data_IF_828281974682
#
_entry.id   IF_828281974682
#
_cell.length_a   1.000
_cell.length_b   1.000
_cell.length_c   1.000
_cell.angle_alpha   90.00
_cell.angle_beta   90.00
_cell.angle_gamma   90.00
#
_symmetry.space_group_name_H-M   'P 1'
#
loop_
_entity.id
_entity.type
_entity.pdbx_description
1 polymer ?
#
# COMPACT_ATOMS: atom_id res chain seq x y z
N UNK A 1 -28.96 42.65 -36.18
CA UNK A 1 -27.98 41.44 -36.16
C UNK A 1 -27.55 41.62 -34.85
N UNK A 2 -27.80 42.31 -33.81
CA UNK A 2 -27.03 41.96 -32.31
C UNK A 2 -27.64 41.18 -31.47
N UNK A 3 -28.86 40.03 -31.34
CA UNK A 3 -29.76 39.60 -30.57
C UNK A 3 -29.58 37.87 -30.82
N UNK A 4 -28.64 37.58 -32.01
CA UNK A 4 -28.23 36.45 -31.90
C UNK A 4 -26.67 36.19 -31.20
N UNK A 5 -26.21 36.82 -31.14
CA UNK A 5 -24.37 37.34 -30.41
C UNK A 5 -25.37 36.03 -28.71
N UNK A 6 -25.79 36.65 -28.25
CA UNK A 6 -26.52 36.41 -26.89
C UNK A 6 -26.38 34.60 -26.89
N UNK A 7 -27.13 34.08 -27.45
CA UNK A 7 -27.21 33.06 -27.57
C UNK A 7 -26.64 31.88 -27.80
N UNK A 8 -25.47 32.07 -28.89
CA UNK A 8 -24.27 31.61 -28.68
C UNK A 8 -22.93 31.22 -27.68
N UNK A 9 -23.40 32.33 -26.91
CA UNK A 9 -22.35 32.26 -25.41
C UNK A 9 -23.02 31.75 -24.36
N UNK A 10 -24.58 30.26 -24.64
CA UNK A 10 -24.96 29.87 -23.76
C UNK A 10 -24.53 28.54 -23.97
N UNK A 11 -24.17 28.13 -25.42
CA UNK A 11 -23.81 26.88 -25.56
C UNK A 11 -22.25 26.58 -25.01
N UNK A 12 -21.63 26.97 -24.41
CA UNK A 12 -20.05 26.74 -24.22
C UNK A 12 -19.94 25.77 -23.09
N UNK A 13 -20.69 25.51 -21.90
CA UNK A 13 -20.41 25.39 -20.47
C UNK A 13 -20.62 23.74 -20.27
N UNK A 14 -20.67 22.95 -21.09
CA UNK A 14 -20.56 21.20 -21.16
C UNK A 14 -19.39 20.98 -21.34
N UNK A 15 -18.52 21.16 -20.30
CA UNK A 15 -17.31 20.31 -19.56
C UNK A 15 -17.93 19.67 -18.83
N UNK A 16 -18.12 18.70 -18.97
CA UNK A 16 -18.50 17.29 -18.61
C UNK A 16 -17.77 17.01 -17.39
N UNK A 17 -17.19 17.59 -16.51
CA UNK A 17 -16.18 17.32 -15.74
C UNK A 17 -17.18 15.73 -15.19
N UNK A 18 -16.83 14.44 -15.63
CA UNK A 18 -16.94 13.27 -14.58
C UNK A 18 -17.15 13.91 -13.40
N UNK A 19 -18.32 13.68 -12.25
CA UNK A 19 -17.71 13.97 -10.79
C UNK A 19 -16.84 12.84 -10.10
N UNK A 20 -16.08 13.11 -9.85
CA UNK A 20 -15.60 12.21 -8.58
C UNK A 20 -15.78 12.24 -7.55
N UNK A 21 -15.89 11.12 -6.96
CA UNK A 21 -16.45 10.37 -5.97
C UNK A 21 -15.04 10.50 -4.92
N UNK A 22 -14.85 11.25 -3.81
CA UNK A 22 -13.95 10.78 -2.76
C UNK A 22 -14.61 10.19 -1.78
N UNK A 23 -14.06 8.78 -1.44
CA UNK A 23 -14.26 7.76 -0.36
C UNK A 23 -13.15 7.61 0.31
N UNK A 24 -12.86 7.68 1.79
CA UNK A 24 -12.12 7.07 2.65
C UNK A 24 -11.50 6.08 2.52
N UNK A 25 -10.55 5.39 2.33
CA UNK A 25 -10.20 4.72 1.96
C UNK A 25 -10.15 3.05 2.43
N UNK A 26 -10.58 3.38 3.84
CA UNK A 26 -11.13 2.55 4.98
C UNK A 26 -12.32 1.68 5.14
N UNK A 27 -12.75 3.03 4.09
CA UNK A 27 -14.58 2.11 3.54
C UNK A 27 -14.23 1.84 2.21
N UNK A 28 -13.34 1.96 1.49
CA UNK A 28 -13.56 1.05 0.27
C UNK A 28 -13.76 -0.50 0.20
N UNK A 29 -13.52 -1.56 1.58
CA UNK A 29 -14.59 -2.76 1.55
C UNK A 29 -15.61 -2.49 1.97
N UNK A 30 -16.74 -3.14 0.20
CA UNK A 30 -17.78 -3.33 0.57
C UNK A 30 -19.09 -2.06 0.27
N UNK A 31 -17.72 -1.21 -0.04
CA UNK A 31 -18.54 -0.15 -0.86
C UNK A 31 -18.76 -0.64 -2.34
N UNK A 32 -20.47 0.10 -2.35
CA UNK A 32 -20.77 -0.09 -3.78
C UNK A 32 -20.96 0.69 -4.78
N UNK A 33 -19.94 0.87 -5.75
CA UNK A 33 -19.57 1.85 -7.33
C UNK A 33 -20.93 1.58 -7.77
N UNK A 34 -21.17 2.78 -8.16
CA UNK A 34 -22.51 2.83 -9.22
C UNK A 34 -21.81 3.50 -10.25
N UNK A 35 -22.74 2.79 -11.54
CA UNK A 35 -21.98 3.25 -12.56
C UNK A 35 -22.05 4.78 -13.11
N UNK A 36 -21.31 4.87 -14.12
CA UNK A 36 -20.98 6.10 -14.31
C UNK A 36 -20.30 7.19 -13.67
N UNK A 37 -20.23 7.22 -12.28
CA UNK A 37 -18.82 7.65 -11.27
C UNK A 37 -17.90 6.87 -11.33
N UNK A 38 -16.60 8.09 -11.45
CA UNK A 38 -15.31 7.61 -11.39
C UNK A 38 -14.97 7.53 -9.65
N UNK A 39 -14.80 6.04 -9.06
CA UNK A 39 -14.10 6.88 -7.29
C UNK A 39 -12.73 6.61 -7.27
N UNK A 40 -12.66 7.82 -6.23
CA UNK A 40 -10.98 7.63 -5.59
C UNK A 40 -11.31 7.47 -3.96
N UNK A 41 -10.42 6.41 -3.75
CA UNK A 41 -10.24 5.74 -2.59
C UNK A 41 -9.09 6.51 -2.14
N UNK A 42 -9.26 7.32 -0.90
CA UNK A 42 -8.38 8.61 -0.75
C UNK A 42 -7.76 8.36 0.50
N UNK A 43 -6.58 8.41 1.67
CA UNK A 43 -6.27 8.25 2.62
C UNK A 43 -6.74 9.35 3.67
N UNK A 44 -8.06 9.78 3.17
CA UNK A 44 -8.25 11.14 4.12
C UNK A 44 -8.64 11.00 5.58
N UNK A 45 -8.06 10.47 6.13
CA UNK A 45 -7.80 10.14 7.75
C UNK A 45 -6.67 9.71 7.97
N UNK A 46 -5.51 9.29 7.59
CA UNK A 46 -4.36 9.20 7.33
C UNK A 46 -4.06 7.48 7.99
N UNK A 47 -4.85 7.10 7.44
CA UNK A 47 -4.89 5.48 8.14
C UNK A 47 -4.23 4.96 7.53
N UNK A 48 -3.22 5.25 5.92
CA UNK A 48 -2.42 4.37 5.35
C UNK A 48 -1.08 4.66 5.72
N UNK A 49 -1.11 6.38 6.19
CA UNK A 49 -0.53 7.15 6.28
C UNK A 49 0.30 6.93 7.92
N UNK A 50 -0.01 6.32 8.73
CA UNK A 50 0.33 5.78 9.79
C UNK A 50 1.41 4.94 9.96
N UNK A 51 1.26 3.41 8.69
CA UNK A 51 2.72 2.89 8.44
C UNK A 51 3.90 3.17 7.36
N UNK A 52 3.61 4.53 6.94
CA UNK A 52 4.91 5.33 5.95
C UNK A 52 5.89 5.54 6.91
N UNK A 53 6.95 5.20 6.17
CA UNK A 53 8.26 5.68 7.18
C UNK A 53 9.50 4.51 7.18
N UNK A 54 9.92 4.47 7.93
CA UNK A 54 11.40 3.41 7.93
C UNK A 54 10.77 2.30 9.27
N UNK A 55 11.04 1.26 8.82
CA UNK A 55 10.94 0.63 10.14
C UNK A 55 11.84 -0.80 10.19
N UNK A 56 12.49 -1.02 11.36
CA UNK A 56 13.52 -2.40 11.40
C UNK A 56 13.25 -3.13 12.49
N UNK A 57 13.56 -4.57 12.34
CA UNK A 57 13.53 -6.17 13.11
C UNK A 57 15.21 -6.38 12.67
N UNK A 58 15.68 -6.28 14.03
CA UNK A 58 17.16 -6.57 14.35
C UNK A 58 17.35 -7.90 15.41
N UNK A 59 17.84 -8.60 15.03
CA UNK A 59 18.44 -9.69 16.10
C UNK A 59 20.06 -9.52 16.07
N UNK A 60 20.46 -10.78 16.09
CA UNK A 60 21.72 -11.02 16.72
C UNK A 60 22.70 -11.74 14.87
N UNK A 61 21.71 -12.43 14.24
CA UNK A 61 21.47 -12.84 12.64
C UNK A 61 20.64 -12.15 11.44
N UNK A 62 20.22 -11.61 11.88
CA UNK A 62 19.31 -10.82 10.91
C UNK A 62 18.95 -9.37 10.89
N UNK A 63 18.71 -8.57 10.22
CA UNK A 63 18.69 -6.91 9.70
C UNK A 63 17.13 -7.25 8.96
N UNK A 64 16.34 -6.56 8.94
CA UNK A 64 15.40 -6.48 7.87
C UNK A 64 14.62 -4.82 8.61
N UNK A 65 14.81 -3.91 7.19
CA UNK A 65 14.95 -2.71 7.21
C UNK A 65 13.58 -2.68 5.86
N UNK A 66 12.44 -2.08 5.83
CA UNK A 66 11.72 -1.44 4.96
C UNK A 66 10.95 -0.23 5.38
N UNK A 67 10.86 0.62 4.16
CA UNK A 67 10.34 2.08 3.91
C UNK A 67 9.10 2.43 3.45
N UNK A 68 8.08 2.68 3.89
CA UNK A 68 6.76 2.59 2.98
C UNK A 68 6.73 4.07 2.78
N UNK A 69 6.29 3.79 1.80
CA UNK A 69 5.87 5.09 0.74
C UNK A 69 4.24 5.52 0.93
N UNK A 70 3.65 6.37 0.58
CA UNK A 70 2.20 6.51 0.52
C UNK A 70 2.03 6.95 -1.38
N UNK A 71 1.42 6.52 -1.95
CA UNK A 71 1.83 6.89 -3.49
C UNK A 71 0.70 7.21 -3.92
N UNK A 72 -0.14 8.29 -3.75
CA UNK A 72 -1.31 8.69 -4.13
C UNK A 72 -1.49 9.13 -5.41
N UNK A 73 -3.19 8.45 -5.63
CA UNK A 73 -3.69 8.44 -6.43
C UNK A 73 -3.52 8.22 -8.12
N UNK A 74 -3.11 6.68 -7.45
CA UNK A 74 -3.01 5.30 -8.26
C UNK A 74 -4.00 4.79 -9.47
N UNK A 75 -4.00 5.14 -10.67
CA UNK A 75 -5.36 4.70 -11.16
C UNK A 75 -4.88 3.21 -11.71
N UNK A 76 -6.48 2.51 -11.16
CA UNK A 76 -6.55 1.08 -11.28
C UNK A 76 -7.84 0.64 -12.41
N UNK A 77 -7.64 1.76 -13.18
CA UNK A 77 -8.41 1.24 -14.36
C UNK A 77 -9.84 2.12 -14.43
N UNK A 78 -10.64 1.72 -13.35
CA UNK A 78 -12.25 2.48 -13.10
C UNK A 78 -12.30 3.19 -12.00
N UNK A 79 -11.43 2.97 -11.02
CA UNK A 79 -11.03 4.19 -10.00
C UNK A 79 -9.80 4.40 -9.64
N UNK A 80 -9.47 5.32 -8.67
CA UNK A 80 -8.13 5.66 -8.09
C UNK A 80 -7.95 5.38 -6.84
N UNK A 81 -6.66 4.87 -6.50
CA UNK A 81 -6.72 4.54 -5.12
C UNK A 81 -5.60 5.22 -4.58
N UNK A 82 -5.19 5.57 -3.22
CA UNK A 82 -4.22 5.81 -2.22
C UNK A 82 -3.38 4.26 -1.69
N UNK A 83 -2.09 4.32 -2.10
CA UNK A 83 -1.86 2.92 -1.77
C UNK A 83 -0.49 3.05 -1.03
N UNK A 84 0.32 2.08 -0.16
CA UNK A 84 1.63 1.86 0.37
C UNK A 84 2.43 1.54 -0.62
N UNK A 85 3.84 1.70 -1.29
CA UNK A 85 4.87 0.85 -1.33
C UNK A 85 5.68 1.28 -1.01
N UNK A 86 6.58 0.03 -1.08
CA UNK A 86 7.80 -0.13 -0.19
C UNK A 86 8.97 -0.48 -1.17
N UNK A 87 10.44 0.14 -0.15
CA UNK A 87 11.98 -0.40 -0.45
C UNK A 87 11.87 -1.33 0.60
N UNK A 88 12.84 -2.24 0.69
CA UNK A 88 13.57 -3.18 1.50
C UNK A 88 14.83 -3.64 1.58
N UNK A 89 15.30 -3.78 2.84
CA UNK A 89 16.89 -4.48 2.38
C UNK A 89 16.61 -5.43 3.55
N UNK A 90 17.57 -6.99 3.33
CA UNK A 90 17.36 -7.91 4.31
C UNK A 90 19.06 -8.58 4.65
N UNK A 91 19.74 -8.41 5.75
CA UNK A 91 20.44 -9.03 5.94
C UNK A 91 20.17 -10.10 6.66
N UNK A 92 21.19 -11.49 6.32
CA UNK A 92 21.04 -12.49 7.20
C UNK A 92 22.45 -13.01 7.06
N UNK A 93 23.26 -13.47 8.69
CA UNK A 93 24.86 -13.54 9.29
C UNK A 93 25.72 -13.24 8.62
N UNK A 94 25.27 -11.60 8.17
CA UNK A 94 25.96 -10.51 7.73
C UNK A 94 26.23 -10.28 6.20
N UNK A 95 25.22 -11.14 5.34
CA UNK A 95 24.87 -11.26 4.22
C UNK A 95 24.11 -10.54 3.34
N UNK A 96 24.14 -9.18 2.90
CA UNK A 96 22.83 -8.78 2.12
C UNK A 96 22.27 -9.63 1.44
N UNK A 97 21.00 -10.49 1.36
CA UNK A 97 20.62 -11.52 1.02
C UNK A 97 19.34 -10.65 0.28
N UNK A 98 18.49 -9.24 0.07
CA UNK A 98 18.21 -8.60 -0.59
C UNK A 98 18.33 -6.78 -0.82
N UNK A 99 18.38 -6.21 -1.43
CA UNK A 99 18.21 -4.71 -1.27
C UNK A 99 17.76 -4.16 -2.47
N UNK A 100 16.66 -3.21 -2.37
CA UNK A 100 15.32 -3.31 -3.56
C UNK A 100 15.58 -1.51 -3.52
N UNK A 101 16.42 -0.63 -2.06
CA UNK A 101 16.27 0.80 -2.49
C UNK A 101 16.73 1.29 -3.88
N UNK A 102 17.86 0.62 -4.42
CA UNK A 102 18.46 0.82 -5.83
C UNK A 102 17.54 0.99 -6.98
N UNK A 103 16.31 -0.25 -6.25
CA UNK A 103 15.26 -0.42 -7.30
C UNK A 103 14.25 0.91 -8.06
N UNK A 104 14.22 0.78 -8.93
CA UNK A 104 13.09 2.20 -9.59
C UNK A 104 11.40 2.00 -9.65
N UNK A 105 11.44 0.46 -9.83
CA UNK A 105 9.99 0.42 -9.64
C UNK A 105 9.77 -0.83 -8.43
N UNK A 106 10.11 -0.35 -6.90
CA UNK A 106 10.59 -1.61 -5.72
C UNK A 106 8.61 -2.00 -5.38
N UNK A 107 8.30 -2.65 -6.25
CA UNK A 107 6.54 -3.32 -6.23
C UNK A 107 6.89 -4.93 -5.25
N UNK A 108 7.37 -4.88 -4.15
CA UNK A 108 7.39 -6.13 -3.34
C UNK A 108 6.82 -6.20 -2.48
N UNK A 109 6.32 -4.64 -1.72
CA UNK A 109 4.85 -4.96 -0.80
C UNK A 109 4.42 -3.44 -1.08
N UNK A 110 2.96 -4.05 -1.65
CA UNK A 110 2.42 -2.71 -2.38
C UNK A 110 0.80 -3.20 -2.11
N UNK A 111 0.34 -1.88 -1.98
CA UNK A 111 -1.30 -1.98 -1.71
C UNK A 111 -1.72 -1.14 -0.12
N UNK A 112 -2.59 -2.43 0.41
CA UNK A 112 -3.49 -1.34 1.34
C UNK A 112 -4.53 -1.76 2.31
N UNK A 113 -5.10 -2.78 1.89
CA UNK A 113 -6.24 -3.49 2.18
C UNK A 113 -6.88 -3.26 3.53
N UNK A 114 -7.68 -2.52 3.85
CA UNK A 114 -8.11 -2.34 5.22
C UNK A 114 -8.85 -3.88 5.36
N UNK A 115 -8.59 -4.46 6.63
CA UNK A 115 -9.28 -5.61 6.79
C UNK A 115 -10.56 -5.56 7.09
N UNK A 116 -11.11 -4.71 7.80
CA UNK A 116 -12.27 -4.03 8.39
C UNK A 116 -12.66 -2.56 8.57
N UNK A 117 -13.44 -2.11 7.91
CA UNK A 117 -13.75 -0.80 8.72
C UNK A 117 -13.24 0.06 9.41
N UNK A 118 -13.45 -0.63 10.61
CA UNK A 118 -13.77 -0.45 12.33
C UNK A 118 -12.45 -0.89 12.70
N UNK A 119 -11.41 -1.43 11.93
CA UNK A 119 -10.07 -1.66 12.41
C UNK A 119 -9.05 -1.39 11.41
N UNK A 120 -8.60 0.32 11.81
CA UNK A 120 -7.72 0.47 10.60
C UNK A 120 -6.10 0.15 10.77
N UNK A 121 -6.16 -0.20 11.83
CA UNK A 121 -4.66 -0.85 12.72
C UNK A 121 -4.29 -1.75 11.91
N UNK A 122 -5.03 -2.81 11.20
CA UNK A 122 -4.80 -3.93 10.37
C UNK A 122 -5.30 -3.74 8.53
N UNK A 123 -3.88 -4.27 8.06
CA UNK A 123 -4.49 -3.89 6.78
C UNK A 123 -3.32 -5.19 5.95
N UNK A 124 -3.61 -5.81 4.86
CA UNK A 124 -3.00 -6.60 4.02
C UNK A 124 -2.24 -5.94 2.64
N UNK A 125 -1.19 -6.20 2.43
CA UNK A 125 -0.40 -5.90 1.36
C UNK A 125 -0.22 -7.18 0.14
N UNK A 126 -0.40 -6.57 -1.05
CA UNK A 126 0.54 -7.82 -1.95
C UNK A 126 1.79 -8.08 -1.60
N UNK A 127 2.49 -9.29 -1.56
CA UNK A 127 3.68 -9.57 -1.77
C UNK A 127 4.19 -9.77 -2.98
N UNK A 128 5.49 -9.74 -3.10
CA UNK A 128 6.68 -10.71 -4.33
C UNK A 128 7.69 -11.08 -3.64
N UNK A 129 8.18 -11.60 -3.44
CA UNK A 129 9.52 -12.12 -3.28
C UNK A 129 10.79 -11.91 -4.25
N UNK A 130 11.82 -10.89 -3.87
CA UNK A 130 12.35 -10.54 -5.19
C UNK A 130 12.82 -11.78 -6.07
N UNK A 131 13.24 -11.78 -7.21
CA UNK A 131 14.04 -12.91 -8.10
C UNK A 131 13.45 -14.07 -8.44
N UNK A 132 11.65 -13.88 -7.88
CA UNK A 132 11.37 -15.10 -8.25
C UNK A 132 10.88 -15.03 -9.71
N UNK A 133 11.04 -16.00 -10.62
CA UNK A 133 10.56 -16.25 -11.61
C UNK A 133 8.75 -15.78 -12.24
N UNK A 134 8.10 -16.86 -11.10
CA UNK A 134 6.41 -17.12 -11.17
C UNK A 134 6.03 -16.31 -10.06
N UNK A 135 6.18 -14.96 -10.57
CA UNK A 135 4.84 -14.12 -9.92
C UNK A 135 3.20 -14.48 -9.20
N UNK A 136 2.99 -15.87 -9.89
CA UNK A 136 1.65 -15.76 -10.57
C UNK A 136 0.44 -16.08 -9.05
N UNK A 137 1.29 -16.15 -7.77
CA UNK A 137 0.43 -15.96 -6.73
C UNK A 137 0.33 -15.10 -5.65
N UNK A 138 -0.18 -13.44 -5.66
CA UNK A 138 -0.40 -12.47 -4.73
C UNK A 138 -0.08 -13.02 -3.24
N UNK A 139 0.84 -13.31 -2.56
CA UNK A 139 1.37 -13.84 -1.47
C UNK A 139 0.53 -12.48 -0.63
N UNK A 140 -0.02 -12.83 0.48
CA UNK A 140 -0.52 -11.39 1.11
C UNK A 140 0.63 -11.18 2.75
N UNK A 141 0.83 -10.13 3.26
CA UNK A 141 1.42 -9.60 4.17
C UNK A 141 0.22 -8.99 4.86
N UNK A 142 0.26 -9.44 6.39
CA UNK A 142 -0.76 -8.45 7.06
C UNK A 142 0.18 -7.79 7.98
N UNK A 143 0.03 -7.09 8.10
CA UNK A 143 0.70 -5.93 8.85
C UNK A 143 -0.58 -5.14 10.32
N UNK A 144 0.10 -5.21 11.41
CA UNK A 144 -0.49 -4.67 12.64
C UNK A 144 -0.01 -3.56 13.47
N UNK A 145 -0.82 -2.42 13.01
CA UNK A 145 0.00 -0.80 13.72
C UNK A 145 -0.25 -1.03 15.20
N UNK A 146 0.67 -0.96 16.14
CA UNK A 146 0.67 -0.75 17.44
C UNK A 146 1.49 0.33 17.86
N UNK A 147 0.40 1.44 18.93
CA UNK A 147 1.03 2.94 18.85
C UNK A 147 1.45 2.73 20.10
N UNK A 148 2.76 4.13 19.99
CA UNK A 148 3.53 4.02 21.73
C UNK A 148 2.50 4.16 22.59
N UNK A 149 2.58 3.90 23.82
CA UNK A 149 1.70 3.80 24.79
C UNK A 149 2.81 4.61 25.72
N UNK A 150 3.88 4.83 25.56
CA UNK A 150 4.32 5.75 26.47
C UNK A 150 5.83 6.25 26.36
N UNK A 151 5.96 7.64 26.97
CA UNK A 151 6.80 8.50 26.67
C UNK A 151 8.09 8.07 26.25
N UNK A 152 8.79 7.88 25.07
CA UNK A 152 10.23 7.66 24.58
C UNK A 152 9.86 6.32 24.02
N UNK A 153 8.69 5.42 23.84
CA UNK A 153 8.35 4.52 23.22
C UNK A 153 8.13 4.80 21.52
N UNK A 154 8.39 3.96 20.42
CA UNK A 154 8.57 3.88 19.44
C UNK A 154 7.32 2.75 18.69
N UNK A 155 6.30 3.44 17.66
CA UNK A 155 5.38 2.42 17.38
C UNK A 155 5.75 1.38 16.91
N UNK A 156 5.31 -0.18 16.94
CA UNK A 156 5.77 -1.06 16.22
C UNK A 156 4.73 -1.43 15.22
N UNK A 157 5.52 -2.52 14.15
CA UNK A 157 4.27 -3.27 13.18
C UNK A 157 4.79 -4.70 13.78
N UNK A 158 3.56 -5.30 13.42
CA UNK A 158 3.39 -6.91 13.45
C UNK A 158 3.41 -7.37 12.41
N UNK A 159 4.06 -7.87 11.52
CA UNK A 159 4.55 -8.50 10.64
C UNK A 159 4.17 -9.81 10.16
N UNK A 160 3.24 -9.90 9.25
CA UNK A 160 2.53 -11.94 9.21
C UNK A 160 2.94 -12.26 8.15
N UNK A 161 3.67 -12.55 7.41
CA UNK A 161 3.34 -13.04 5.80
C UNK A 161 2.55 -14.42 5.94
N UNK A 162 2.03 -14.58 4.46
CA UNK A 162 1.33 -15.86 3.99
C UNK A 162 2.74 -17.14 3.97
N UNK A 163 2.17 -17.96 4.02
CA UNK A 163 3.14 -19.18 4.15
C UNK A 163 3.43 -19.47 2.03
N UNK A 164 4.46 -19.70 1.98
CA UNK A 164 4.60 -20.22 0.42
C UNK A 164 3.78 -21.25 0.12
N UNK A 165 2.52 -20.62 -0.84
CA UNK A 165 1.66 -21.56 -1.78
C UNK A 165 2.08 -21.97 -3.01
N UNK A 166 3.27 -21.32 -3.67
CA UNK A 166 3.60 -21.62 -4.78
C UNK A 166 4.46 -22.89 -5.41
N UNK A 167 4.89 -22.71 -6.47
CA UNK A 167 6.16 -24.15 -7.05
C UNK A 167 6.52 -25.34 -6.19
N UNK A 168 7.04 -26.29 -6.32
CA UNK A 168 8.01 -27.28 -5.51
C UNK A 168 9.09 -26.82 -4.14
N UNK A 169 9.40 -25.70 -4.54
CA UNK A 169 10.51 -25.74 -3.78
C UNK A 169 10.34 -23.77 -3.81
N UNK A 170 10.14 -23.73 -2.52
CA UNK A 170 9.87 -22.12 -2.36
C UNK A 170 11.59 -21.55 -2.50
N UNK A 171 12.20 -20.24 -2.71
CA UNK A 171 13.30 -19.38 -2.80
C UNK A 171 14.34 -20.02 -1.86
N UNK A 172 15.18 -19.96 -1.89
CA UNK A 172 16.53 -20.51 -1.42
C UNK A 172 16.46 -19.15 0.10
N UNK A 173 16.40 -17.82 -0.16
CA UNK A 173 16.29 -17.20 0.53
C UNK A 173 14.58 -16.62 0.71
N UNK A 174 14.11 -16.11 2.08
CA UNK A 174 12.77 -15.69 1.82
C UNK A 174 12.67 -14.34 3.28
N UNK A 175 12.12 -13.53 2.69
CA UNK A 175 11.96 -12.50 3.68
C UNK A 175 10.81 -13.34 5.08
N UNK A 176 11.50 -12.92 6.06
CA UNK A 176 10.81 -13.72 7.56
C UNK A 176 9.43 -13.32 7.64
N UNK A 177 9.01 -14.76 7.99
CA UNK A 177 7.65 -14.75 8.06
C UNK A 177 6.90 -13.97 9.35
N UNK A 178 7.31 -13.78 10.30
CA UNK A 178 6.85 -13.11 11.19
C UNK A 178 8.36 -12.04 12.15
N UNK A 179 7.73 -11.14 12.28
CA UNK A 179 8.50 -10.29 12.68
C UNK A 179 8.02 -9.08 13.59
N UNK A 180 8.85 -8.64 14.93
CA UNK A 180 8.02 -7.29 15.34
C UNK A 180 9.24 -6.34 14.79
N UNK A 181 8.49 -4.85 13.65
CA UNK A 181 8.99 -4.23 13.24
C UNK A 181 9.03 -3.03 14.27
N UNK A 182 10.63 -2.44 14.72
CA UNK A 182 10.36 -1.17 15.17
C UNK A 182 10.21 0.47 14.39
N UNK A 183 9.51 1.67 15.08
CA UNK A 183 9.93 2.65 14.08
C UNK A 183 11.28 2.94 13.94
N UNK A 184 11.90 3.60 13.02
CA UNK A 184 13.24 4.05 13.08
C UNK A 184 12.81 6.21 12.77
#
# INVERSE_FOLDING_TARGET
>A
MKKYILILTLLGLTSCSTAQAIIPIENEKGFQEQDGITYYYKDVNGELAKFTGTWKYETATEIFEITFYLKIKKDNGSSYEDQLLSKFKYIQNGVEIYNTYQEIDPLNFFGGFFVQPNNTNKINLSYHEPNVVYKSRRKRLNLEYIPATGIGQSPTVLWKRDVWQGSPAPPPYQVPKIMTLVKQ
#
